data_IF_055625007345
#
_entry.id   IF_055625007345
#
_cell.length_a   1.000
_cell.length_b   1.000
_cell.length_c   1.000
_cell.angle_alpha   90.00
_cell.angle_beta   90.00
_cell.angle_gamma   90.00
#
_symmetry.space_group_name_H-M   'P 1'
#
loop_
_entity.id
_entity.type
_entity.pdbx_description
1 polymer ?
#
# COMPACT_ATOMS: atom_id res chain seq x y z
N UNK A 1 -18.05 18.76 -8.86
CA UNK A 1 -16.89 18.42 -8.57
C UNK A 1 -15.50 19.16 -8.75
N UNK A 2 -14.42 18.89 -7.80
CA UNK A 2 -13.76 20.02 -7.44
C UNK A 2 -12.08 19.26 -8.35
N UNK A 3 -12.09 18.21 -8.92
CA UNK A 3 -10.52 17.92 -9.49
C UNK A 3 -11.11 17.60 -11.07
N UNK A 4 -10.34 17.94 -11.89
CA UNK A 4 -10.35 17.04 -13.11
C UNK A 4 -10.77 16.01 -13.67
N UNK A 5 -10.80 14.95 -14.34
CA UNK A 5 -10.71 13.47 -14.39
C UNK A 5 -9.45 13.08 -14.66
N UNK A 6 -8.77 13.81 -15.31
CA UNK A 6 -7.22 13.26 -15.02
C UNK A 6 -6.45 13.81 -14.20
N UNK A 7 -6.71 14.28 -13.19
CA UNK A 7 -5.92 14.54 -12.00
C UNK A 7 -6.56 13.22 -11.24
N UNK A 8 -7.92 13.01 -11.10
CA UNK A 8 -8.13 11.82 -10.56
C UNK A 8 -8.01 10.66 -11.08
N UNK A 9 -7.85 10.18 -12.28
CA UNK A 9 -7.49 8.90 -13.19
C UNK A 9 -5.57 9.21 -12.63
N UNK A 10 -4.92 9.90 -12.57
CA UNK A 10 -3.26 10.22 -12.33
C UNK A 10 -3.43 9.58 -10.59
N UNK A 11 -4.27 10.09 -9.43
CA UNK A 11 -4.27 9.60 -8.23
C UNK A 11 -4.82 8.17 -8.18
N UNK A 12 -5.70 7.63 -8.79
CA UNK A 12 -5.83 6.23 -8.81
C UNK A 12 -4.38 5.33 -8.93
N UNK A 13 -3.72 5.42 -10.46
CA UNK A 13 -2.78 5.28 -10.52
C UNK A 13 -1.59 4.98 -9.49
N UNK A 14 -1.35 5.55 -8.64
CA UNK A 14 -1.20 5.89 -7.92
C UNK A 14 -0.85 4.07 -6.46
N UNK A 15 -2.47 3.70 -6.62
CA UNK A 15 -2.66 2.78 -5.95
C UNK A 15 -2.78 1.73 -6.41
N UNK A 16 -2.27 1.54 -7.25
CA UNK A 16 -2.58 0.19 -8.39
C UNK A 16 -1.14 -0.24 -8.03
N UNK A 17 -1.59 -2.02 -8.44
CA UNK A 17 -0.82 -2.85 -7.76
C UNK A 17 0.77 -2.52 -9.19
N UNK A 18 2.24 -2.85 -8.94
CA UNK A 18 3.14 -2.08 -9.39
C UNK A 18 4.22 -3.78 -9.94
N UNK A 19 3.77 -4.67 -9.35
CA UNK A 19 4.93 -6.05 -9.29
C UNK A 19 4.55 -6.44 -10.72
N UNK A 20 4.41 -5.78 -11.75
CA UNK A 20 4.76 -6.29 -12.60
C UNK A 20 3.96 -7.34 -13.66
N UNK A 21 4.59 -7.45 -15.22
CA UNK A 21 3.36 -8.73 -15.78
C UNK A 21 3.68 -10.47 -15.26
N UNK A 22 4.46 -10.24 -14.17
CA UNK A 22 4.69 -11.77 -13.29
C UNK A 22 3.97 -11.73 -12.26
N UNK A 23 2.99 -10.54 -12.07
CA UNK A 23 2.34 -10.83 -10.87
C UNK A 23 0.97 -11.56 -11.13
N UNK A 24 0.20 -12.42 -10.26
CA UNK A 24 -1.11 -12.97 -10.27
C UNK A 24 -2.12 -11.88 -10.35
N UNK A 25 -1.80 -11.44 -10.06
CA UNK A 25 -2.95 -9.78 -9.74
C UNK A 25 -3.06 -8.84 -10.78
N UNK A 26 -3.05 -9.54 -11.97
CA UNK A 26 -2.67 -8.39 -12.87
C UNK A 26 -3.92 -7.65 -13.14
N UNK A 27 -5.05 -7.77 -12.86
CA UNK A 27 -6.67 -6.86 -12.67
C UNK A 27 -6.34 -5.75 -11.52
N UNK A 28 -5.06 -6.06 -10.90
CA UNK A 28 -5.13 -4.57 -10.10
C UNK A 28 -3.67 -3.63 -10.21
N UNK A 29 -3.46 -3.80 -11.44
CA UNK A 29 -2.56 -2.90 -11.92
C UNK A 29 -3.32 -1.97 -12.80
N UNK A 30 -4.16 -1.49 -13.00
CA UNK A 30 -5.50 -0.35 -13.69
C UNK A 30 -6.45 -0.43 -12.26
N UNK A 31 -7.05 1.02 -12.33
CA UNK A 31 -8.09 0.95 -11.97
C UNK A 31 -9.51 0.37 -12.50
N UNK A 32 -10.71 -0.09 -11.46
CA UNK A 32 -11.62 -0.42 -11.73
C UNK A 32 -12.64 -0.37 -11.24
N UNK A 33 -13.92 -0.73 -11.74
CA UNK A 33 -15.22 -0.24 -10.70
C UNK A 33 -15.55 -1.76 -10.43
N UNK A 34 -16.15 -1.60 -9.01
CA UNK A 34 -16.77 -2.69 -8.30
C UNK A 34 -17.67 -1.92 -7.36
N UNK A 35 -18.72 -2.55 -6.90
CA UNK A 35 -19.55 -2.27 -5.94
C UNK A 35 -19.74 -0.93 -5.60
N UNK A 36 -20.09 -0.06 -6.82
CA UNK A 36 -20.97 0.45 -6.98
C UNK A 36 -19.60 2.32 -6.91
N UNK A 37 -18.66 1.65 -7.18
CA UNK A 37 -17.42 2.74 -7.23
C UNK A 37 -16.41 2.27 -7.97
N UNK A 38 -15.47 3.85 -8.08
CA UNK A 38 -14.20 3.54 -8.76
C UNK A 38 -12.98 2.90 -7.67
N UNK A 39 -11.88 2.12 -8.08
CA UNK A 39 -11.15 1.49 -6.61
C UNK A 39 -9.86 1.27 -7.89
N UNK A 40 -8.65 1.64 -6.94
CA UNK A 40 -7.61 0.80 -7.15
C UNK A 40 -6.93 0.60 -5.95
N UNK A 41 -6.16 -0.45 -6.13
CA UNK A 41 -5.63 -1.59 -4.84
C UNK A 41 -4.07 -1.97 -5.34
N UNK A 42 -3.04 -1.44 -4.19
CA UNK A 42 -1.74 -2.61 -4.34
C UNK A 42 -2.08 -3.48 -2.83
N UNK A 43 -3.01 -4.28 -2.49
CA UNK A 43 -3.50 -4.74 -1.60
C UNK A 43 -2.83 -4.26 0.18
N UNK A 44 -2.30 -3.54 0.10
CA UNK A 44 -1.85 -2.72 1.25
C UNK A 44 -2.47 -1.09 1.66
N UNK A 45 -2.69 -1.14 0.60
CA UNK A 45 -3.74 0.53 0.61
C UNK A 45 -5.11 0.74 -0.61
N UNK A 46 -5.66 1.38 -0.51
CA UNK A 46 -6.97 1.31 -1.63
C UNK A 46 -7.59 2.66 -1.39
N UNK A 47 -7.93 2.89 -3.00
CA UNK A 47 -8.48 4.10 -2.71
C UNK A 47 -9.78 4.34 -3.77
N UNK A 48 -10.95 5.03 -3.22
CA UNK A 48 -12.10 4.82 -4.04
C UNK A 48 -12.87 6.15 -3.72
N UNK A 49 -14.18 6.26 -5.29
CA UNK A 49 -15.03 7.15 -5.27
C UNK A 49 -16.21 6.86 -5.57
N UNK A 50 -17.22 7.51 -5.01
CA UNK A 50 -18.36 6.65 -6.10
C UNK A 50 -18.74 6.88 -6.92
N UNK A 51 -19.45 6.11 -7.90
CA UNK A 51 -19.35 6.34 -9.67
C UNK A 51 -20.07 7.27 -9.79
N UNK A 52 -20.99 7.39 -8.96
CA UNK A 52 -22.54 8.69 -9.33
C UNK A 52 -21.66 10.38 -8.85
N UNK A 53 -20.75 9.98 -8.41
CA UNK A 53 -19.77 11.59 -8.68
C UNK A 53 -19.24 12.20 -9.71
N UNK A 54 -18.98 11.24 -10.53
CA UNK A 54 -18.15 11.32 -12.01
C UNK A 54 -18.11 10.65 -12.86
N UNK A 55 -18.09 10.48 -14.70
CA UNK A 55 -17.99 9.77 -15.75
C UNK A 55 -15.93 9.07 -15.36
N UNK A 56 -15.81 8.05 -15.09
CA UNK A 56 -14.14 7.54 -15.41
C UNK A 56 -13.95 6.81 -16.19
N UNK A 57 -13.59 6.55 -17.01
CA UNK A 57 -13.48 5.42 -18.04
C UNK A 57 -12.89 3.89 -17.69
N UNK A 58 -13.02 3.21 -16.12
CA UNK A 58 -12.46 2.72 -15.19
C UNK A 58 -13.01 1.09 -15.60
N UNK A 59 -12.28 0.45 -16.11
CA UNK A 59 -13.65 -1.48 -16.81
C UNK A 59 -14.03 -1.80 -15.09
N UNK A 60 -15.38 -2.43 -15.68
CA UNK A 60 -15.14 -3.21 -14.17
C UNK A 60 -14.98 -4.59 -14.09
N UNK A 61 -14.60 -4.78 -12.87
CA UNK A 61 -14.19 -6.28 -12.38
C UNK A 61 -15.08 -6.49 -10.97
N UNK A 62 -16.00 -7.76 -11.36
CA UNK A 62 -16.96 -8.34 -10.70
C UNK A 62 -16.42 -9.09 -8.93
N UNK A 63 -15.21 -9.71 -9.70
CA UNK A 63 -14.54 -10.41 -8.05
C UNK A 63 -13.15 -9.98 -8.22
N UNK A 64 -12.47 -9.91 -6.94
CA UNK A 64 -13.45 -10.52 -5.51
C UNK A 64 -14.41 -9.19 -5.34
N UNK A 65 -15.54 -9.50 -3.88
CA UNK A 65 -15.94 -8.13 -3.89
C UNK A 65 -15.36 -7.86 -2.90
N UNK A 66 -15.07 -6.23 -3.09
CA UNK A 66 -13.88 -5.41 -2.21
C UNK A 66 -14.70 -4.56 -1.64
N UNK A 67 -16.25 -4.99 -1.31
CA UNK A 67 -16.98 -3.91 -0.33
C UNK A 67 -16.56 -3.80 0.91
N UNK A 68 -15.64 -4.35 1.80
CA UNK A 68 -15.08 -4.41 3.27
C UNK A 68 -13.85 -3.29 2.75
N UNK A 69 -13.23 -2.84 1.80
CA UNK A 69 -12.01 -2.03 2.03
C UNK A 69 -13.44 -0.22 1.72
N UNK A 70 -14.59 -0.50 1.82
CA UNK A 70 -14.86 0.85 2.13
C UNK A 70 -15.66 1.17 3.69
N UNK A 71 -15.03 2.17 3.99
CA UNK A 71 -15.30 2.76 5.05
C UNK A 71 -16.59 2.55 5.71
N UNK A 72 -17.04 1.76 6.35
CA UNK A 72 -18.20 1.48 6.97
C UNK A 72 -19.17 2.79 7.91
N UNK A 73 -20.77 2.72 7.65
CA UNK A 73 -21.08 4.36 8.44
C UNK A 73 -21.58 3.99 9.57
N UNK A 74 -20.31 4.11 10.08
CA UNK A 74 -20.79 3.83 12.09
C UNK A 74 -19.90 4.76 12.90
N UNK A 75 -20.29 5.07 14.11
CA UNK A 75 -19.70 5.92 15.08
C UNK A 75 -18.62 4.83 15.94
N UNK A 76 -17.91 4.23 15.64
CA UNK A 76 -16.85 3.75 16.19
C UNK A 76 -15.43 4.35 16.20
N UNK A 77 -15.50 5.28 14.69
CA UNK A 77 -14.44 5.94 13.87
C UNK A 77 -14.09 7.03 14.75
N UNK A 78 -12.63 7.41 15.08
CA UNK A 78 -12.86 8.77 15.56
C UNK A 78 -12.04 9.52 14.37
N UNK A 79 -12.21 11.09 14.79
CA UNK A 79 -11.72 11.78 13.54
C UNK A 79 -11.03 12.45 13.47
N UNK A 80 -10.11 12.71 12.66
CA UNK A 80 -8.89 14.29 12.78
C UNK A 80 -8.26 14.92 11.67
N UNK A 81 -7.77 16.12 11.75
CA UNK A 81 -7.76 17.10 10.80
C UNK A 81 -6.14 17.09 10.67
N UNK A 82 -5.74 16.42 9.98
CA UNK A 82 -3.95 16.44 9.76
C UNK A 82 -3.80 17.33 8.06
N UNK A 83 -2.73 18.32 8.66
CA UNK A 83 -2.18 19.31 7.57
C UNK A 83 -0.97 18.22 6.91
N UNK A 84 -0.81 18.20 5.85
CA UNK A 84 -0.05 17.14 4.64
C UNK A 84 1.28 18.05 4.79
N UNK A 85 1.52 18.89 4.93
CA UNK A 85 2.51 19.49 5.58
C UNK A 85 3.45 19.74 6.46
N UNK A 86 2.77 19.10 8.15
CA UNK A 86 3.25 18.97 8.85
C UNK A 86 3.75 17.33 9.09
N UNK A 87 2.26 16.24 7.99
CA UNK A 87 3.10 14.94 8.00
C UNK A 87 4.09 15.01 7.20
N UNK A 88 5.00 15.56 5.99
CA UNK A 88 5.67 15.27 4.96
C UNK A 88 6.88 16.29 6.13
N UNK A 89 6.77 17.55 6.97
CA UNK A 89 7.88 17.23 7.72
C UNK A 89 8.22 16.64 8.51
N UNK A 90 6.87 15.53 9.81
CA UNK A 90 7.11 14.83 10.07
C UNK A 90 8.02 13.58 9.93
N UNK A 91 7.64 13.19 8.69
CA UNK A 91 8.66 12.27 8.01
C UNK A 91 9.66 12.63 7.40
N UNK A 92 10.24 13.87 6.96
CA UNK A 92 11.58 14.41 6.99
C UNK A 92 12.22 14.38 8.15
N UNK A 93 11.92 15.14 8.96
CA UNK A 93 12.90 15.13 10.41
C UNK A 93 13.01 13.97 11.08
N UNK A 94 12.45 12.93 10.90
CA UNK A 94 12.78 11.58 11.30
C UNK A 94 13.66 10.75 9.93
N UNK A 95 13.91 10.99 9.01
CA UNK A 95 14.12 10.29 7.70
C UNK A 95 15.84 9.58 8.27
N UNK A 96 15.64 8.28 8.03
CA UNK A 96 16.49 7.38 8.46
C UNK A 96 17.50 7.06 7.02
N UNK A 97 18.74 7.24 6.84
CA UNK A 97 19.31 6.76 5.31
C UNK A 97 19.85 5.68 6.05
N UNK A 98 19.66 4.80 4.77
CA UNK A 98 20.29 3.22 4.63
C UNK A 98 21.21 3.18 3.79
N UNK A 99 22.25 2.19 3.82
CA UNK A 99 22.82 2.20 2.71
C UNK A 99 22.28 1.43 1.76
N UNK A 100 22.17 1.07 0.04
CA UNK A 100 21.80 0.88 -0.36
C UNK A 100 22.12 -0.68 -0.79
N UNK A 101 21.45 -1.61 -0.99
CA UNK A 101 21.92 -3.04 -0.86
C UNK A 101 21.02 -3.76 -2.09
N UNK A 102 21.54 -4.30 -3.26
CA UNK A 102 21.28 -5.04 -4.21
C UNK A 102 21.76 -6.71 -3.67
N UNK A 103 20.27 -6.95 -4.20
CA UNK A 103 20.33 -8.94 -3.69
C UNK A 103 21.04 -9.42 -5.28
N UNK A 104 21.53 -10.19 -5.15
CA UNK A 104 21.82 -11.26 -5.96
C UNK A 104 20.95 -12.71 -5.81
N UNK A 105 19.75 -12.60 -7.08
CA UNK A 105 18.85 -14.11 -6.33
C UNK A 105 19.95 -14.90 -7.67
N UNK A 106 19.72 -16.41 -7.03
CA UNK A 106 19.92 -17.33 -8.28
C UNK A 106 18.63 -18.08 -8.38
N UNK A 107 18.42 -18.00 -9.49
CA UNK A 107 17.63 -19.14 -9.47
C UNK A 107 17.11 -20.68 -8.90
N UNK A 108 16.41 -21.49 -8.56
CA UNK A 108 16.26 -22.68 -7.68
C UNK A 108 16.72 -23.11 -9.11
N UNK A 109 17.69 -24.35 -9.55
CA UNK A 109 17.88 -24.94 -10.49
C UNK A 109 16.43 -25.98 -10.62
N UNK A 110 15.37 -26.15 -9.95
CA UNK A 110 14.69 -27.39 -9.74
C UNK A 110 12.83 -26.55 -9.82
N UNK A 111 12.70 -25.05 -9.24
CA UNK A 111 11.39 -24.27 -9.14
C UNK A 111 11.46 -22.92 -9.66
N UNK A 112 13.01 -22.80 -10.86
CA UNK A 112 13.28 -21.39 -10.66
C UNK A 112 13.30 -19.75 -9.38
N UNK A 113 13.17 -20.85 -8.33
CA UNK A 113 12.90 -19.74 -7.60
C UNK A 113 11.94 -19.10 -7.36
N UNK A 114 10.70 -19.95 -7.90
CA UNK A 114 8.96 -19.01 -7.20
C UNK A 114 8.60 -20.06 -6.31
N UNK A 115 9.20 -21.28 -5.94
CA UNK A 115 8.53 -21.74 -4.67
C UNK A 115 7.53 -23.07 -4.63
N UNK A 116 6.92 -22.98 -6.01
CA UNK A 116 5.74 -23.73 -6.33
C UNK A 116 6.40 -24.95 -6.78
N UNK A 117 6.17 -26.17 -6.65
CA UNK A 117 5.81 -27.54 -7.29
C UNK A 117 4.68 -27.91 -6.89
N UNK A 118 3.62 -27.92 -7.53
CA UNK A 118 2.04 -28.83 -8.01
C UNK A 118 2.60 -29.95 -7.32
N UNK A 119 1.74 -30.60 -6.37
CA UNK A 119 1.14 -31.46 -6.30
C UNK A 119 0.04 -32.63 -7.54
N UNK A 120 0.63 -33.27 -8.44
CA UNK A 120 -0.01 -33.63 -9.50
C UNK A 120 -1.30 -34.76 -8.82
N UNK A 121 -1.65 -35.18 -7.40
CA UNK A 121 -2.63 -36.13 -6.96
C UNK A 121 -3.68 -35.26 -6.38
N UNK A 122 -3.32 -34.44 -6.09
CA UNK A 122 -4.38 -33.12 -5.06
C UNK A 122 -4.83 -31.53 -5.72
N UNK A 123 -3.58 -31.28 -6.46
CA UNK A 123 -3.79 -29.47 -6.29
C UNK A 123 -3.36 -28.80 -5.15
N UNK A 124 -2.56 -29.25 -4.43
CA UNK A 124 -2.08 -28.92 -3.56
C UNK A 124 -0.71 -28.01 -3.70
N UNK A 125 -0.61 -26.82 -2.83
CA UNK A 125 0.68 -25.93 -3.30
C UNK A 125 1.73 -26.32 -2.18
N UNK A 126 2.68 -27.58 -2.40
CA UNK A 126 3.58 -27.72 -1.56
C UNK A 126 4.73 -27.03 -1.98
N UNK A 127 5.46 -26.17 -1.07
CA UNK A 127 6.59 -25.66 -1.23
C UNK A 127 7.99 -26.45 -1.82
N UNK A 128 8.77 -25.88 -2.46
CA UNK A 128 9.77 -26.76 -3.43
C UNK A 128 10.37 -27.29 -1.97
N UNK A 129 10.50 -28.73 -2.04
CA UNK A 129 11.66 -29.79 -1.21
C UNK A 129 13.03 -28.54 -1.01
N UNK A 130 13.67 -28.35 -2.17
CA UNK A 130 15.13 -27.79 -1.74
C UNK A 130 15.01 -26.36 -1.38
N UNK A 131 14.07 -25.52 -1.89
CA UNK A 131 14.24 -24.20 -1.50
C UNK A 131 13.32 -23.67 -0.39
N UNK A 132 12.25 -25.01 -0.03
CA UNK A 132 11.21 -24.75 0.95
C UNK A 132 10.24 -23.09 0.59
N UNK A 133 9.95 -23.11 -0.32
CA UNK A 133 8.96 -21.88 -1.12
C UNK A 133 9.78 -20.30 -0.57
N UNK A 134 11.40 -20.13 -0.24
CA UNK A 134 11.93 -19.18 0.21
C UNK A 134 12.88 -18.06 -0.88
N UNK A 135 12.91 -18.93 -1.64
CA UNK A 135 13.83 -18.80 -2.64
C UNK A 135 15.35 -18.34 -2.19
N UNK A 136 16.41 -18.25 -3.04
CA UNK A 136 17.72 -18.34 -2.24
C UNK A 136 18.56 -17.00 -2.86
N UNK A 137 18.21 -16.01 -1.76
CA UNK A 137 19.34 -14.27 -1.99
C UNK A 137 20.30 -14.60 -1.41
N UNK A 138 21.50 -15.38 -2.40
CA UNK A 138 22.93 -15.69 -1.77
C UNK A 138 23.64 -14.61 -1.64
N UNK A 139 23.56 -13.02 -1.66
CA UNK A 139 24.31 -12.79 -1.51
C UNK A 139 23.60 -10.80 -1.72
N UNK A 140 23.87 -9.75 -0.63
CA UNK A 140 23.76 -8.91 -0.57
C UNK A 140 24.91 -7.72 -0.58
N UNK A 141 24.81 -7.45 -1.81
CA UNK A 141 26.20 -6.30 -2.28
C UNK A 141 25.95 -4.89 -2.24
N UNK A 142 26.64 -4.45 -0.77
CA UNK A 142 26.44 -2.93 0.10
C UNK A 142 27.20 -2.13 -1.34
N UNK A 143 26.04 -1.50 -1.90
CA UNK A 143 26.53 -0.24 -2.93
C UNK A 143 27.51 0.82 -3.22
N UNK A 144 27.41 1.41 -1.57
CA UNK A 144 27.85 2.58 -0.95
C UNK A 144 27.17 3.76 -1.26
N UNK A 145 25.97 3.34 -1.64
CA UNK A 145 25.48 4.67 -1.74
C UNK A 145 23.73 4.68 -0.55
N UNK A 146 23.80 5.74 -0.39
CA UNK A 146 22.91 6.33 0.96
C UNK A 146 21.76 6.48 0.21
N UNK A 147 20.44 5.74 0.39
CA UNK A 147 19.13 6.24 0.19
C UNK A 147 18.00 5.95 1.50
N UNK A 148 17.31 6.51 1.40
CA UNK A 148 15.91 6.37 2.39
C UNK A 148 15.70 5.25 2.39
N UNK A 149 15.73 5.10 3.77
CA UNK A 149 15.23 4.02 4.09
C UNK A 149 13.46 3.58 3.98
N UNK A 150 13.21 2.95 3.04
CA UNK A 150 11.61 2.83 1.87
C UNK A 150 10.99 1.69 3.54
N UNK A 151 11.52 1.39 3.90
CA UNK A 151 10.52 0.33 5.40
C UNK A 151 10.85 1.31 7.00
N UNK A 152 10.97 2.42 6.66
CA UNK A 152 11.14 3.31 7.81
C UNK A 152 9.33 3.03 8.51
N UNK A 153 9.12 3.22 9.80
CA UNK A 153 7.78 3.29 10.42
C UNK A 153 7.92 4.54 10.85
N UNK A 154 6.52 5.13 10.98
CA UNK A 154 6.22 6.47 11.03
C UNK A 154 4.83 6.12 11.99
N UNK A 155 4.69 6.75 13.18
CA UNK A 155 3.64 6.47 14.15
C UNK A 155 2.63 7.57 13.35
N UNK A 156 1.76 7.11 13.13
CA UNK A 156 0.48 8.32 12.80
C UNK A 156 -0.75 8.34 13.90
N UNK A 157 -0.81 8.81 14.40
CA UNK A 157 -2.63 9.10 15.87
C UNK A 157 -2.42 7.45 16.45
N UNK A 158 -1.23 7.20 16.68
CA UNK A 158 -0.61 5.50 17.63
C UNK A 158 -0.65 4.65 16.95
N UNK A 159 -0.90 4.71 15.66
CA UNK A 159 -0.93 3.49 14.53
C UNK A 159 0.24 3.84 13.76
N UNK A 160 0.95 2.41 13.32
CA UNK A 160 2.80 2.52 12.78
C UNK A 160 2.18 2.31 11.35
N UNK A 161 2.57 2.67 10.53
CA UNK A 161 3.02 2.85 9.07
C UNK A 161 4.41 3.36 8.28
N UNK A 162 4.59 2.25 7.31
CA UNK A 162 5.76 2.30 6.40
C UNK A 162 5.50 3.68 5.51
N UNK A 163 6.89 4.53 6.05
CA UNK A 163 6.87 6.00 5.40
C UNK A 163 6.57 5.68 3.79
N UNK A 164 6.76 4.50 3.00
CA UNK A 164 6.17 4.28 1.51
C UNK A 164 4.92 4.86 1.60
N UNK A 165 3.71 4.39 2.16
CA UNK A 165 2.28 4.44 1.94
C UNK A 165 2.24 5.65 2.55
N UNK A 166 2.87 6.32 3.55
CA UNK A 166 2.15 7.82 3.43
C UNK A 166 3.21 8.68 2.69
N UNK A 167 3.63 8.38 1.61
CA UNK A 167 4.49 9.28 0.37
C UNK A 167 3.69 9.09 -0.90
N UNK A 168 2.54 7.82 -0.73
CA UNK A 168 1.77 7.86 -1.89
C UNK A 168 0.14 8.67 -1.20
N UNK A 169 0.16 9.07 0.07
CA UNK A 169 -1.02 10.13 0.48
C UNK A 169 -0.38 11.47 0.21
N UNK A 170 0.31 11.92 0.33
CA UNK A 170 1.24 13.18 0.33
C UNK A 170 1.84 13.61 -1.36
N UNK A 171 1.40 12.49 -2.17
CA UNK A 171 1.64 12.95 -3.53
C UNK A 171 0.07 13.06 -4.40
N UNK A 172 -0.64 12.07 -3.71
CA UNK A 172 -2.15 12.14 -4.44
C UNK A 172 -2.70 13.62 -3.73
N UNK A 173 -2.40 14.05 -2.41
CA UNK A 173 -2.80 15.06 -1.96
C UNK A 173 -1.95 16.53 -3.19
N UNK A 174 -0.38 16.49 -3.52
CA UNK A 174 -0.06 16.86 -4.34
C UNK A 174 -0.79 16.97 -5.53
N UNK A 175 -1.02 16.50 -5.97
CA UNK A 175 -1.62 16.48 -7.49
C UNK A 175 -2.92 17.30 -7.73
N UNK A 176 -4.10 16.56 -6.19
CA UNK A 176 -5.18 17.13 -5.93
C UNK A 176 -5.23 18.62 -5.73
N UNK A 177 -3.84 19.05 -5.27
CA UNK A 177 -3.82 20.46 -4.43
C UNK A 177 -4.53 20.62 -3.26
N UNK A 178 -4.59 19.40 -2.26
CA UNK A 178 -4.94 19.40 -0.86
C UNK A 178 -4.14 20.07 0.07
N UNK A 179 -4.30 20.38 1.37
CA UNK A 179 -3.12 20.62 1.98
C UNK A 179 -3.87 20.01 3.47
N UNK A 180 -4.79 19.82 3.34
CA UNK A 180 -5.71 18.89 4.71
C UNK A 180 -6.73 17.71 4.27
N UNK A 181 -6.63 17.00 5.35
CA UNK A 181 -7.06 15.49 5.05
C UNK A 181 -8.04 15.23 6.52
N UNK A 182 -9.19 14.44 6.62
CA UNK A 182 -9.61 14.02 7.47
C UNK A 182 -9.27 12.95 7.31
N UNK A 183 -8.88 12.42 8.55
CA UNK A 183 -8.17 11.09 8.87
C UNK A 183 -9.26 10.61 9.94
N UNK A 184 -10.16 9.49 9.85
CA UNK A 184 -10.82 8.41 10.67
C UNK A 184 -10.02 7.25 10.77
N UNK A 185 -9.81 7.03 12.25
CA UNK A 185 -9.41 6.43 12.85
C UNK A 185 -9.92 4.77 13.20
N UNK A 186 -9.42 3.38 12.89
CA UNK A 186 -9.76 2.56 13.95
C UNK A 186 -9.82 2.62 15.03
N UNK A 187 -10.53 2.41 16.10
CA UNK A 187 -9.84 1.58 17.54
C UNK A 187 -9.29 0.88 18.04
N UNK A 188 -9.54 -0.27 17.14
CA UNK A 188 -8.26 -1.42 17.37
C UNK A 188 -7.31 -0.74 16.31
N UNK A 189 -6.34 -0.63 16.96
CA UNK A 189 -4.69 -0.64 17.14
C UNK A 189 -4.44 -1.38 15.24
N UNK A 190 -5.00 -3.16 15.02
CA UNK A 190 -3.99 -3.22 13.77
C UNK A 190 -5.16 -3.14 13.07
N UNK A 191 -5.95 -2.67 12.59
CA UNK A 191 -7.29 -2.17 11.92
C UNK A 191 -6.61 -0.72 11.03
N UNK A 192 -6.95 -0.70 9.82
CA UNK A 192 -6.89 0.23 9.00
C UNK A 192 -7.32 1.67 9.42
N UNK A 193 -6.91 2.86 8.71
CA UNK A 193 -7.20 3.96 8.66
C UNK A 193 -8.22 4.43 7.44
N UNK A 194 -9.05 5.46 7.39
CA UNK A 194 -9.62 6.06 5.99
C UNK A 194 -9.16 7.32 6.49
N UNK A 195 -8.94 7.89 5.27
CA UNK A 195 -8.72 9.27 4.62
C UNK A 195 -9.09 9.71 3.52
N UNK A 196 -10.19 10.74 4.12
CA UNK A 196 -11.14 11.29 3.19
C UNK A 196 -9.76 12.88 2.37
N UNK A 197 -10.41 12.47 1.24
CA UNK A 197 -9.88 13.49 0.29
C UNK A 197 -10.83 14.33 -0.43
N UNK A 198 -11.60 15.45 0.12
CA UNK A 198 -12.74 15.85 -0.44
C UNK A 198 -13.64 14.80 -1.27
N UNK A 199 -14.12 14.16 -2.01
CA UNK A 199 -15.22 13.29 -2.34
C UNK A 199 -14.20 11.94 -2.49
N UNK A 200 -12.83 11.66 -2.65
CA UNK A 200 -11.90 10.04 -2.74
C UNK A 200 -11.98 10.23 -1.06
N UNK A 201 -12.23 8.72 -0.81
CA UNK A 201 -11.57 8.27 0.48
C UNK A 201 -10.26 7.02 -0.01
N UNK A 202 -9.20 7.21 0.69
CA UNK A 202 -8.29 6.27 0.88
C UNK A 202 -7.94 5.76 1.85
N UNK A 203 -8.34 4.03 1.76
CA UNK A 203 -7.86 3.13 3.28
C UNK A 203 -6.01 2.78 3.14
N UNK A 204 -5.90 2.90 4.24
CA UNK A 204 -4.30 2.17 4.50
C UNK A 204 -4.48 1.19 5.64
N UNK A 205 -3.62 0.20 5.35
CA UNK A 205 -3.10 -0.70 6.35
C UNK A 205 -2.14 -0.68 7.56
N UNK A 206 -2.42 -0.28 8.60
CA UNK A 206 -1.21 -0.63 9.26
C UNK A 206 -0.10 -1.45 8.90
N UNK A 207 1.06 -1.42 9.13
CA UNK A 207 2.02 -2.41 10.04
C UNK A 207 2.10 -2.70 11.38
N UNK A 208 2.34 -3.72 11.26
CA UNK A 208 1.71 -4.78 12.52
C UNK A 208 2.96 -4.75 13.72
N UNK A 209 2.34 -5.18 14.92
CA UNK A 209 3.82 -4.37 15.95
C UNK A 209 4.45 -6.01 15.44
N UNK A 210 4.15 -7.21 15.34
CA UNK A 210 4.75 -8.35 15.41
C UNK A 210 5.66 -8.64 14.24
N UNK A 211 5.63 -7.58 13.37
CA UNK A 211 6.58 -7.86 11.85
C UNK A 211 7.72 -6.98 12.46
N UNK A 212 7.65 -5.71 13.62
CA UNK A 212 8.51 -4.69 13.94
C UNK A 212 9.19 -5.79 14.77
N UNK A 213 9.50 -7.22 15.20
CA UNK A 213 10.72 -7.61 15.84
C UNK A 213 11.69 -7.74 14.90
N UNK A 214 11.66 -7.35 13.76
CA UNK A 214 12.54 -7.28 12.44
C UNK A 214 12.93 -5.57 12.26
N UNK A 215 12.44 -4.54 12.77
CA UNK A 215 12.75 -3.50 12.52
C UNK A 215 13.15 -2.92 13.95
N UNK A 216 14.16 -2.47 13.88
CA UNK A 216 15.51 -2.16 15.69
C UNK A 216 14.46 -0.27 16.03
N UNK A 217 14.00 0.37 15.13
CA UNK A 217 14.06 1.56 15.09
C UNK A 217 12.70 2.30 14.86
N UNK A 218 11.90 2.26 16.16
CA UNK A 218 10.33 2.79 15.84
C UNK A 218 11.12 4.81 15.33
N UNK A 219 10.28 5.50 15.09
CA UNK A 219 10.40 6.69 14.64
C UNK A 219 9.05 7.36 15.56
N UNK A 220 9.33 8.64 16.16
CA UNK A 220 8.19 9.12 16.90
C UNK A 220 7.65 10.34 15.75
N UNK A 221 6.45 9.61 15.81
CA UNK A 221 5.58 10.68 14.75
C UNK A 221 4.40 11.63 15.36
N UNK A 222 3.53 11.87 14.37
CA UNK A 222 2.29 12.97 14.96
C UNK A 222 1.12 12.14 15.31
#
# INVERSE_FOLDING_TARGET
MKHSNEKIIEVFKIYCDKSGESSYRKNLQEPFVNSGYYFATNSSEAIYLKKDVIALPFIKLEKPDISFLIKPDNDKYWSSKISIEKLKQGIESNRKMVEKINSVENKCNECEGTGETECHCCGSEIECEDCRGSGKINQYIPTGQMVVDSEQIFNLNGKLFFIARLKNLIRACKILGISEVILHNNPNNNKQIFIELDELTIMIMPTFKDDLSKFKDLTQGV
#
